data_IF_783649681999
#
_entry.id   IF_783649681999
#
_cell.length_a   1.000
_cell.length_b   1.000
_cell.length_c   1.000
_cell.angle_alpha   90.00
_cell.angle_beta   90.00
_cell.angle_gamma   90.00
#
_symmetry.space_group_name_H-M   'P 1'
#
loop_
_entity.id
_entity.type
_entity.pdbx_description
1 polymer ?
#
# COMPACT_ATOMS: atom_id res chain seq x y z
N UNK A 1 26.49 -11.20 7.93
CA UNK A 1 26.31 -9.16 7.13
C UNK A 1 25.20 -9.28 6.25
N UNK A 2 23.99 -8.62 6.65
CA UNK A 2 23.82 -7.11 5.62
C UNK A 2 23.41 -7.26 4.20
N UNK A 3 22.83 -7.81 3.73
CA UNK A 3 22.06 -7.65 1.71
C UNK A 3 20.55 -7.18 2.74
N UNK A 4 20.07 -6.81 3.55
CA UNK A 4 18.36 -6.06 3.98
C UNK A 4 19.44 -4.55 3.88
N UNK A 5 18.58 -3.98 2.56
CA UNK A 5 18.41 -2.72 2.75
C UNK A 5 17.24 -2.25 1.40
N UNK A 6 17.59 -2.62 0.44
CA UNK A 6 16.91 -2.35 -1.15
C UNK A 6 16.29 -3.30 -2.30
N UNK A 7 15.26 -3.80 -1.62
CA UNK A 7 14.46 -4.57 -2.43
C UNK A 7 13.55 -3.36 -3.34
N UNK A 8 14.50 -3.23 -4.44
CA UNK A 8 14.47 -2.13 -5.33
C UNK A 8 13.07 -2.79 -5.94
N UNK A 9 11.60 -2.32 -6.22
CA UNK A 9 10.72 -3.08 -6.80
C UNK A 9 11.26 -3.10 -8.24
N UNK A 10 10.97 -4.15 -9.21
CA UNK A 10 11.34 -4.61 -10.10
C UNK A 10 10.65 -3.62 -10.75
N UNK A 11 12.21 -3.29 -11.92
CA UNK A 11 11.87 -2.53 -12.74
C UNK A 11 10.27 -2.06 -13.85
N UNK A 12 9.56 -0.85 -13.29
CA UNK A 12 8.20 -1.18 -13.87
C UNK A 12 8.14 -0.92 -15.49
N UNK A 13 7.53 -1.64 -16.27
CA UNK A 13 7.59 -1.83 -17.46
C UNK A 13 7.13 0.32 -17.89
N UNK A 14 7.86 0.20 -19.16
CA UNK A 14 8.26 1.93 -19.23
C UNK A 14 6.71 2.14 -19.61
N UNK A 15 5.90 1.83 -20.33
CA UNK A 15 4.44 2.01 -20.23
C UNK A 15 3.41 2.29 -18.90
N UNK A 16 4.20 1.74 -17.63
CA UNK A 16 3.40 2.12 -16.75
C UNK A 16 3.50 3.65 -16.32
N UNK A 17 1.55 3.65 -15.99
CA UNK A 17 1.74 5.14 -15.55
C UNK A 17 1.26 5.64 -13.88
N UNK A 18 1.20 4.06 -13.45
CA UNK A 18 0.58 3.62 -12.03
C UNK A 18 1.63 2.86 -11.47
N UNK A 19 1.64 2.96 -10.03
CA UNK A 19 2.09 2.18 -8.88
C UNK A 19 1.36 1.89 -8.00
N UNK A 20 1.13 0.92 -7.49
CA UNK A 20 0.43 0.89 -5.98
C UNK A 20 1.55 -0.03 -4.91
N UNK A 21 1.94 0.83 -3.75
CA UNK A 21 2.82 0.65 -2.74
C UNK A 21 1.65 0.01 -1.60
N UNK A 22 1.86 -1.42 -1.24
CA UNK A 22 0.98 -1.97 -0.40
C UNK A 22 1.31 -2.48 0.82
N UNK A 23 2.81 -2.19 0.91
CA UNK A 23 3.58 -2.48 2.36
C UNK A 23 4.15 -1.21 2.85
N UNK A 24 2.61 -0.73 3.25
CA UNK A 24 2.99 0.60 4.18
C UNK A 24 2.61 0.64 5.93
N UNK A 25 3.20 0.73 6.70
CA UNK A 25 2.75 1.21 7.79
C UNK A 25 1.92 2.44 8.17
N UNK A 26 0.98 2.26 8.39
CA UNK A 26 -0.02 3.23 8.62
C UNK A 26 -0.03 4.30 9.66
N UNK A 27 -0.05 5.40 9.50
CA UNK A 27 -0.07 6.63 10.14
C UNK A 27 2.00 6.91 10.16
N UNK A 28 2.09 6.73 9.19
CA UNK A 28 3.55 6.75 8.58
C UNK A 28 3.24 7.86 7.40
N UNK A 29 4.48 8.74 7.25
CA UNK A 29 4.44 9.52 5.60
C UNK A 29 5.77 9.56 5.05
N UNK A 30 5.30 8.95 3.87
CA UNK A 30 6.18 8.25 2.63
C UNK A 30 6.24 9.50 1.72
N UNK A 31 7.41 9.68 1.12
CA UNK A 31 7.89 10.32 0.12
C UNK A 31 8.27 9.73 -1.23
N UNK A 32 8.01 9.98 -2.46
CA UNK A 32 7.87 9.26 -3.55
C UNK A 32 8.79 10.65 -4.78
N UNK A 33 9.28 9.55 -5.49
CA UNK A 33 10.02 10.40 -6.69
C UNK A 33 9.88 8.92 -7.73
N UNK A 34 10.03 9.80 -8.98
CA UNK A 34 10.39 8.50 -9.85
C UNK A 34 11.12 9.29 -11.01
N UNK A 35 12.00 7.90 -11.51
CA UNK A 35 12.66 8.42 -12.38
C UNK A 35 12.91 7.27 -13.86
N UNK A 36 12.87 7.31 -14.82
CA UNK A 36 12.86 6.89 -16.29
C UNK A 36 14.44 6.58 -15.99
N UNK A 37 14.49 5.18 -16.44
CA UNK A 37 15.97 4.33 -16.74
C UNK A 37 15.98 3.65 -18.28
N UNK A 38 16.58 3.94 -19.17
CA UNK A 38 17.07 3.08 -20.49
C UNK A 38 18.70 2.45 -20.12
N UNK A 39 18.86 2.24 -21.15
CA UNK A 39 20.26 1.56 -21.76
C UNK A 39 21.23 1.85 -21.38
N UNK A 40 21.22 3.50 -21.11
CA UNK A 40 21.76 4.32 -20.95
C UNK A 40 22.68 4.78 -19.63
N UNK A 41 21.48 4.42 -18.51
CA UNK A 41 21.16 5.02 -17.25
C UNK A 41 20.07 5.27 -17.08
N UNK A 42 19.97 6.19 -15.84
CA UNK A 42 19.01 6.81 -15.20
C UNK A 42 18.98 7.96 -15.16
N UNK A 43 17.49 8.78 -15.58
CA UNK A 43 16.88 9.77 -15.72
C UNK A 43 17.12 10.88 -14.60
N UNK A 44 17.10 12.15 -14.30
CA UNK A 44 16.70 13.00 -13.54
C UNK A 44 15.67 12.43 -12.73
N UNK A 45 15.24 12.40 -11.22
CA UNK A 45 14.16 12.36 -10.26
C UNK A 45 12.71 13.54 -10.51
N UNK A 46 12.17 13.10 -10.92
CA UNK A 46 10.80 13.80 -10.78
C UNK A 46 10.71 14.77 -9.08
N UNK A 47 10.06 15.70 -9.08
CA UNK A 47 9.50 16.36 -7.48
C UNK A 47 8.85 15.41 -6.71
N UNK A 48 9.52 15.22 -5.77
CA UNK A 48 9.63 14.18 -4.28
C UNK A 48 8.18 14.79 -4.00
N UNK A 49 6.64 13.91 -4.07
CA UNK A 49 5.42 13.75 -3.25
C UNK A 49 5.35 13.23 -2.19
N UNK A 50 4.60 13.30 -1.43
CA UNK A 50 4.57 12.76 -0.36
C UNK A 50 3.16 12.56 0.09
N UNK A 51 2.57 11.12 1.03
CA UNK A 51 1.66 11.34 1.39
C UNK A 51 1.76 10.23 2.78
N UNK A 52 0.68 10.35 3.38
CA UNK A 52 0.74 9.90 5.26
C UNK A 52 -0.25 8.20 4.77
N UNK A 53 0.33 7.35 5.00
CA UNK A 53 -0.21 5.90 4.97
C UNK A 53 -1.71 5.93 6.05
N UNK A 54 -2.53 5.71 5.41
CA UNK A 54 -3.60 5.24 6.24
C UNK A 54 -3.92 3.80 6.71
N UNK A 55 -4.36 3.78 7.67
CA UNK A 55 -5.13 2.73 7.82
C UNK A 55 -6.25 2.03 7.01
N UNK A 56 -6.50 1.20 6.92
CA UNK A 56 -7.82 0.78 6.42
C UNK A 56 -8.73 0.20 7.99
N UNK A 57 -9.94 0.34 8.07
CA UNK A 57 -10.46 0.04 9.23
C UNK A 57 -10.57 -1.65 9.33
N UNK A 58 -10.41 -2.28 10.35
CA UNK A 58 -10.19 -3.39 10.98
C UNK A 58 -11.15 -4.51 10.52
N UNK A 59 -11.02 -5.62 10.33
CA UNK A 59 -12.04 -6.50 10.29
C UNK A 59 -13.22 -6.23 11.33
N UNK A 60 -14.51 -6.42 11.73
CA UNK A 60 -15.19 -5.86 12.76
C UNK A 60 -15.04 -7.21 13.40
N UNK A 61 -14.19 -7.23 14.73
CA UNK A 61 -14.63 -8.51 15.44
C UNK A 61 -15.51 -9.28 16.09
N UNK A 62 -15.66 -10.08 16.41
CA UNK A 62 -16.51 -11.20 17.53
C UNK A 62 -18.23 -10.65 16.48
N UNK A 63 -18.06 -11.06 14.99
CA UNK A 63 -19.65 -11.62 14.24
C UNK A 63 -19.99 -12.41 14.51
N UNK A 64 -20.94 -11.71 15.03
CA UNK A 64 -22.22 -13.27 15.79
C UNK A 64 -23.84 -13.08 15.29
N UNK A 65 -24.51 -14.15 14.73
CA UNK A 65 -25.35 -14.25 14.07
C UNK A 65 -26.15 -14.84 15.12
N UNK A 66 -27.14 -14.46 15.08
CA UNK A 66 -28.15 -15.23 16.22
C UNK A 66 -29.78 -15.04 15.33
N UNK A 67 -30.74 -16.29 15.41
CA UNK A 67 -31.44 -16.70 14.73
C UNK A 67 -32.71 -16.38 15.61
N UNK A 68 -33.77 -15.57 14.97
CA UNK A 68 -35.09 -14.91 15.12
C UNK A 68 -36.13 -15.66 14.48
N UNK A 69 -37.40 -15.71 15.05
CA UNK A 69 -38.69 -15.80 14.06
C UNK A 69 -38.66 -14.88 13.55
N UNK A 70 -38.45 -15.35 11.49
CA UNK A 70 -38.50 -14.58 10.51
C UNK A 70 -37.32 -13.55 10.53
N UNK A 71 -36.34 -13.49 11.55
CA UNK A 71 -35.28 -12.47 10.93
C UNK A 71 -33.72 -12.94 11.82
N UNK A 72 -32.70 -12.44 11.16
CA UNK A 72 -31.56 -12.53 11.97
C UNK A 72 -31.10 -11.80 12.35
N UNK A 73 -30.56 -11.40 13.93
CA UNK A 73 -29.91 -10.84 14.64
C UNK A 73 -27.92 -10.45 14.35
N UNK A 74 -27.57 -9.41 14.19
CA UNK A 74 -26.34 -9.33 13.88
C UNK A 74 -25.40 -8.65 15.19
N UNK A 75 -24.46 -8.89 15.41
CA UNK A 75 -23.66 -7.98 16.53
C UNK A 75 -22.34 -8.43 16.64
N UNK A 76 -21.16 -7.26 16.35
CA UNK A 76 -19.93 -7.50 16.19
C UNK A 76 -19.40 -6.32 16.73
N UNK A 77 -17.83 -5.90 16.99
CA UNK A 77 -17.18 -4.95 17.79
C UNK A 77 -15.75 -4.41 17.19
#
# INVERSE_FOLDING_TARGET
PSEDALELAEAMPASATEFVDDDLTAGETYHYAVAAETAAGEGPMSPSVSAKAVDLPGIPGDLVAVAGEGRVDLTWS
#
